data_IF_466836088784
#
_entry.id   IF_466836088784
#
_cell.length_a   1.000
_cell.length_b   1.000
_cell.length_c   1.000
_cell.angle_alpha   90.00
_cell.angle_beta   90.00
_cell.angle_gamma   90.00
#
_symmetry.space_group_name_H-M   'P 1'
#
loop_
_entity.id
_entity.type
_entity.pdbx_description
1 polymer ?
#
# COMPACT_ATOMS: atom_id res chain seq x y z
N UNK A 1 12.08 -20.01 2.09
CA UNK A 1 13.58 -19.94 1.48
C UNK A 1 13.67 -19.29 0.58
N UNK A 2 14.74 -18.27 0.11
CA UNK A 2 14.93 -17.43 -1.01
C UNK A 2 15.99 -18.05 -1.94
N UNK A 3 14.86 -18.48 -3.17
CA UNK A 3 15.76 -18.92 -4.14
C UNK A 3 16.80 -18.12 -5.02
N UNK A 4 17.61 -18.62 -5.79
CA UNK A 4 18.76 -17.76 -6.65
C UNK A 4 17.53 -17.09 -7.64
N UNK A 5 16.52 -17.39 -8.29
CA UNK A 5 15.82 -16.72 -9.02
C UNK A 5 14.86 -15.80 -7.99
N UNK A 6 14.69 -16.21 -7.06
CA UNK A 6 13.93 -14.66 -6.06
C UNK A 6 14.81 -13.41 -6.01
N UNK A 7 16.19 -13.61 -5.74
CA UNK A 7 17.21 -12.49 -6.00
C UNK A 7 17.40 -11.91 -7.13
N UNK A 8 17.32 -12.40 -8.21
CA UNK A 8 17.17 -11.74 -9.59
C UNK A 8 15.90 -11.30 -9.94
N UNK A 9 14.60 -11.64 -9.14
CA UNK A 9 13.62 -10.99 -9.34
C UNK A 9 13.47 -9.81 -8.21
N UNK A 10 14.03 -10.14 -6.95
CA UNK A 10 13.92 -8.78 -5.98
C UNK A 10 14.70 -7.66 -6.47
N UNK A 11 16.14 -8.06 -7.29
CA UNK A 11 16.88 -6.84 -8.46
C UNK A 11 16.37 -6.31 -8.90
N UNK A 12 15.47 -7.09 -10.22
CA UNK A 12 14.70 -6.01 -10.87
C UNK A 12 13.21 -5.37 -10.61
N UNK A 13 12.99 -6.06 -9.16
CA UNK A 13 11.50 -5.05 -9.02
C UNK A 13 12.16 -3.58 -8.15
N UNK A 14 13.54 -3.88 -7.39
CA UNK A 14 14.19 -2.59 -6.64
C UNK A 14 14.93 -1.67 -7.51
N UNK A 15 15.28 -2.13 -8.72
CA UNK A 15 15.85 -1.69 -10.29
C UNK A 15 14.44 -1.04 -10.74
N UNK A 16 13.49 -1.63 -11.17
CA UNK A 16 12.72 -0.39 -11.64
C UNK A 16 11.60 0.15 -10.17
N UNK A 17 11.68 0.37 -8.96
CA UNK A 17 11.39 0.98 -8.18
C UNK A 17 12.01 2.55 -7.95
N UNK A 18 13.55 2.01 -8.07
CA UNK A 18 15.02 2.72 -8.26
C UNK A 18 14.38 3.80 -9.55
N UNK A 19 14.12 3.36 -10.70
CA UNK A 19 13.92 4.18 -11.98
C UNK A 19 13.00 4.85 -12.26
N UNK A 20 11.57 4.25 -11.38
CA UNK A 20 10.66 5.04 -11.06
C UNK A 20 10.41 6.20 -10.07
N UNK A 21 10.87 6.02 -9.09
CA UNK A 21 11.54 6.97 -7.90
C UNK A 21 12.73 7.88 -8.32
N UNK A 22 13.74 7.81 -9.18
CA UNK A 22 14.64 8.24 -9.71
C UNK A 22 14.68 10.09 -9.31
N UNK A 23 13.45 10.29 -10.36
CA UNK A 23 13.09 11.40 -10.68
C UNK A 23 13.17 12.28 -9.59
N UNK A 24 12.40 12.09 -8.13
CA UNK A 24 12.54 12.43 -7.04
C UNK A 24 13.70 12.98 -6.52
N UNK A 25 14.51 11.81 -6.75
CA UNK A 25 15.95 11.30 -6.12
C UNK A 25 16.57 12.81 -6.64
N UNK A 26 16.82 12.79 -8.05
CA UNK A 26 17.22 14.06 -8.43
C UNK A 26 16.78 15.27 -8.33
N UNK A 27 15.13 16.05 -8.18
CA UNK A 27 14.67 17.20 -7.93
C UNK A 27 15.28 17.38 -6.36
N UNK A 28 15.42 16.39 -5.63
CA UNK A 28 15.72 16.78 -4.19
C UNK A 28 15.20 17.94 -3.10
N UNK A 29 13.87 18.11 -3.21
CA UNK A 29 13.41 18.88 -2.97
C UNK A 29 12.43 18.01 -1.64
N UNK A 30 12.64 18.93 -0.49
CA UNK A 30 11.59 18.85 1.01
C UNK A 30 10.52 18.51 0.48
N UNK A 31 9.48 17.83 1.16
CA UNK A 31 8.14 17.48 1.20
C UNK A 31 7.66 17.97 2.76
N UNK A 32 6.91 19.21 2.51
CA UNK A 32 5.82 19.51 3.47
C UNK A 32 6.84 19.23 4.87
N UNK A 33 6.76 18.25 5.75
CA UNK A 33 6.73 17.63 6.92
C UNK A 33 8.52 18.09 7.17
N UNK A 34 9.42 17.62 5.71
CA UNK A 34 10.53 17.70 6.20
C UNK A 34 11.26 19.00 6.30
N UNK A 35 11.05 19.91 6.10
CA UNK A 35 11.49 21.29 5.93
C UNK A 35 11.95 21.17 7.87
N UNK A 36 10.48 21.18 8.47
CA UNK A 36 10.65 21.30 9.80
C UNK A 36 11.51 20.45 10.76
N UNK A 37 11.29 19.03 9.90
CA UNK A 37 12.66 17.68 10.99
C UNK A 37 14.13 18.46 10.40
N UNK A 38 14.12 18.79 9.10
CA UNK A 38 15.49 19.66 8.80
C UNK A 38 16.16 20.59 9.74
N UNK A 39 15.01 21.42 10.46
CA UNK A 39 15.61 22.89 11.10
C UNK A 39 15.47 22.44 12.60
N UNK A 40 14.70 21.18 13.33
CA UNK A 40 14.04 21.00 14.38
C UNK A 40 15.16 19.80 14.32
N UNK A 41 15.44 18.98 14.07
CA UNK A 41 16.02 17.32 14.18
C UNK A 41 15.30 16.24 15.10
N UNK A 42 13.78 16.72 14.88
CA UNK A 42 12.88 16.36 15.20
C UNK A 42 12.51 14.67 15.02
N UNK A 43 11.98 13.86 15.65
CA UNK A 43 11.63 12.47 15.23
C UNK A 43 9.96 12.50 15.24
N UNK A 44 9.05 13.13 16.44
CA UNK A 44 8.03 12.89 16.29
C UNK A 44 6.71 12.28 16.04
N UNK A 45 7.09 11.24 15.47
CA UNK A 45 6.63 10.15 15.44
C UNK A 45 6.03 9.22 16.40
N UNK A 46 6.30 9.10 17.76
CA UNK A 46 5.74 8.33 18.79
C UNK A 46 4.71 8.60 18.81
N UNK A 47 4.70 10.18 18.99
CA UNK A 47 3.43 11.30 19.30
C UNK A 47 2.40 11.09 18.52
N UNK A 48 2.49 10.70 17.47
CA UNK A 48 1.53 10.50 16.36
C UNK A 48 1.06 8.89 16.23
N UNK A 49 1.48 8.06 17.38
CA UNK A 49 1.48 6.22 17.11
C UNK A 49 1.86 5.34 16.83
N UNK A 50 3.49 6.49 15.75
CA UNK A 50 4.33 5.49 15.15
C UNK A 50 5.85 5.22 16.01
N UNK A 51 5.65 4.77 16.60
CA UNK A 51 6.46 4.30 18.20
C UNK A 51 7.76 3.82 17.36
N UNK A 52 7.75 2.86 15.95
CA UNK A 52 8.87 1.95 15.15
C UNK A 52 9.16 2.91 14.55
N UNK A 53 8.61 3.73 13.72
CA UNK A 53 9.30 5.18 12.96
C UNK A 53 10.51 5.24 13.60
N UNK A 54 10.42 6.24 14.48
CA UNK A 54 10.68 6.51 15.90
C UNK A 54 12.52 5.98 16.06
N UNK A 55 11.88 4.25 16.30
CA UNK A 55 13.19 3.60 16.71
C UNK A 55 14.10 3.37 15.01
N UNK A 56 13.30 3.26 14.38
CA UNK A 56 14.21 3.06 12.80
C UNK A 56 14.89 4.12 12.62
N UNK A 57 14.23 4.93 12.72
CA UNK A 57 15.54 6.51 12.01
C UNK A 57 16.58 6.69 13.18
N UNK A 58 16.11 6.41 14.59
CA UNK A 58 16.91 6.35 15.66
C UNK A 58 18.44 5.63 15.32
N UNK A 59 18.16 4.20 14.91
CA UNK A 59 19.03 3.11 14.69
C UNK A 59 19.65 3.54 13.31
N UNK A 60 19.07 4.00 12.14
CA UNK A 60 19.80 4.49 10.81
C UNK A 60 20.37 5.86 11.07
N UNK A 61 19.68 6.89 11.20
CA UNK A 61 20.91 7.80 11.84
C UNK A 61 22.02 7.47 12.53
N UNK A 62 22.31 6.58 13.79
CA UNK A 62 22.96 6.74 14.99
C UNK A 62 23.68 8.00 15.28
N UNK A 63 22.28 8.78 15.63
CA UNK A 63 22.56 10.22 16.12
C UNK A 63 22.32 10.34 17.24
N UNK A 64 21.68 9.39 17.90
CA UNK A 64 20.57 9.68 19.19
C UNK A 64 19.76 10.22 19.45
N UNK A 65 19.94 12.08 19.59
CA UNK A 65 18.94 13.05 20.19
C UNK A 65 18.45 14.09 19.20
N UNK A 66 19.39 13.67 17.89
CA UNK A 66 18.69 14.52 15.97
C UNK A 66 18.63 13.70 15.02
N UNK A 67 17.22 13.71 14.82
CA UNK A 67 16.77 13.12 13.60
C UNK A 67 17.66 13.95 12.65
N UNK A 68 18.91 12.93 11.79
CA UNK A 68 19.67 13.35 10.49
C UNK A 68 18.79 13.42 9.39
N UNK A 69 19.33 14.05 8.38
CA UNK A 69 18.67 14.03 6.93
C UNK A 69 19.47 12.69 6.52
N UNK A 70 19.20 11.68 6.02
CA UNK A 70 19.67 10.86 5.54
C UNK A 70 19.72 10.51 4.12
N UNK A 71 18.59 11.50 3.24
CA UNK A 71 18.72 11.37 1.81
C UNK A 71 19.86 11.43 1.36
N UNK A 72 20.08 10.78 0.25
CA UNK A 72 19.44 9.75 -0.43
C UNK A 72 19.04 8.34 -0.12
N UNK A 73 19.20 7.85 0.49
CA UNK A 73 19.97 6.22 1.58
C UNK A 73 18.64 6.25 2.03
N UNK A 74 17.69 6.54 2.48
CA UNK A 74 15.85 6.42 2.88
C UNK A 74 15.58 5.64 1.73
N UNK A 75 15.66 7.00 0.68
CA UNK A 75 14.84 6.70 -0.81
C UNK A 75 15.59 5.60 -1.85
N UNK A 76 16.64 5.25 -1.64
CA UNK A 76 17.51 4.03 -2.28
C UNK A 76 16.35 2.88 -1.55
N UNK A 77 17.15 2.64 -0.35
CA UNK A 77 16.57 1.62 0.87
C UNK A 77 15.02 1.84 0.69
N UNK A 78 14.47 2.49 0.66
CA UNK A 78 12.66 2.41 0.26
C UNK A 78 12.51 1.25 -1.01
N UNK A 79 13.39 1.48 -2.25
CA UNK A 79 13.00 0.51 -3.18
C UNK A 79 13.11 -0.48 -3.02
N UNK A 80 14.15 -1.14 -2.02
CA UNK A 80 14.69 -2.63 -1.79
C UNK A 80 12.73 -2.73 -1.26
N UNK A 81 12.42 -2.11 -0.02
CA UNK A 81 11.44 -2.97 0.51
C UNK A 81 10.17 -2.87 -0.56
N UNK A 82 10.00 -1.61 -1.46
CA UNK A 82 8.62 -1.86 -2.35
C UNK A 82 9.26 -3.06 -3.49
N UNK A 83 9.82 -3.41 -3.94
CA UNK A 83 10.74 -4.27 -4.73
C UNK A 83 10.45 -5.98 -3.86
N UNK A 84 10.87 -5.79 -2.80
CA UNK A 84 10.28 -7.03 -1.53
C UNK A 84 8.93 -7.56 -1.45
N UNK A 85 8.10 -6.15 -1.24
CA UNK A 85 6.78 -6.12 -0.86
C UNK A 85 6.01 -7.06 -2.99
N UNK A 86 6.59 -6.29 -3.78
CA UNK A 86 6.04 -6.83 -5.30
C UNK A 86 6.57 -8.45 -5.35
N UNK A 87 7.69 -8.79 -4.70
CA UNK A 87 8.07 -10.12 -4.71
C UNK A 87 7.27 -11.19 -4.23
N UNK A 88 6.60 -10.44 -3.01
CA UNK A 88 5.94 -11.17 -1.98
C UNK A 88 4.72 -11.27 -2.47
N UNK A 89 3.65 -10.59 -3.41
CA UNK A 89 2.75 -10.21 -4.03
C UNK A 89 3.41 -11.18 -5.54
N UNK A 90 3.98 -10.99 -5.75
CA UNK A 90 4.37 -12.25 -6.98
C UNK A 90 4.43 -13.69 -6.41
N UNK A 91 4.90 -14.30 -5.69
CA UNK A 91 4.47 -15.51 -4.87
C UNK A 91 3.34 -15.77 -4.32
N UNK A 92 2.34 -14.94 -3.69
CA UNK A 92 1.21 -14.87 -3.52
C UNK A 92 0.19 -15.45 -5.09
N UNK A 93 0.44 -14.42 -6.25
CA UNK A 93 -0.39 -14.63 -7.14
C UNK A 93 0.23 -16.19 -7.96
N UNK A 94 1.54 -16.46 -8.14
CA UNK A 94 1.88 -17.28 -7.94
C UNK A 94 1.15 -18.77 -8.03
N UNK A 95 0.88 -18.55 -6.38
CA UNK A 95 -0.19 -19.70 -5.99
C UNK A 95 -1.49 -19.87 -6.24
N UNK A 96 -2.05 -18.69 -6.41
CA UNK A 96 -3.48 -18.42 -7.08
C UNK A 96 -3.26 -18.82 -8.57
N UNK A 97 -1.89 -19.09 -9.35
CA UNK A 97 -2.20 -19.80 -10.49
C UNK A 97 -2.58 -18.51 -11.38
N UNK A 98 -2.40 -17.06 -11.23
CA UNK A 98 -2.24 -15.92 -12.24
C UNK A 98 -1.33 -15.79 -12.87
N UNK A 99 -1.94 -15.34 -14.28
CA UNK A 99 -1.27 -15.57 -15.61
C UNK A 99 -0.01 -14.31 -15.32
N UNK A 100 1.04 -14.20 -15.84
CA UNK A 100 2.17 -13.37 -15.93
C UNK A 100 2.05 -12.88 -14.29
N UNK A 101 2.46 -13.33 -13.15
CA UNK A 101 2.34 -12.67 -11.91
C UNK A 101 3.60 -12.08 -11.69
N UNK A 102 4.67 -11.84 -12.37
CA UNK A 102 5.55 -10.84 -12.72
C UNK A 102 5.54 -9.35 -12.84
N UNK A 103 4.52 -9.26 -14.19
CA UNK A 103 3.81 -7.71 -14.77
C UNK A 103 2.57 -7.47 -13.46
N UNK A 104 1.93 -8.43 -13.17
CA UNK A 104 0.81 -7.87 -12.61
C UNK A 104 1.54 -7.65 -10.88
N UNK A 105 2.32 -7.92 -10.57
CA UNK A 105 3.37 -7.49 -9.04
C UNK A 105 3.89 -6.38 -9.16
N UNK A 106 4.09 -6.13 -10.28
CA UNK A 106 4.97 -4.93 -10.78
C UNK A 106 4.45 -3.38 -11.05
N UNK A 107 2.76 -3.63 -11.18
CA UNK A 107 2.07 -2.67 -10.36
C UNK A 107 1.73 -2.03 -8.85
N UNK A 108 2.61 -2.63 -8.23
CA UNK A 108 2.46 -2.17 -6.82
C UNK A 108 3.66 -1.37 -6.82
N UNK A 109 4.70 -0.74 -7.76
CA UNK A 109 5.69 0.03 -8.03
C UNK A 109 5.35 1.41 -8.36
N UNK A 110 4.67 0.85 -9.80
CA UNK A 110 4.18 2.17 -10.67
C UNK A 110 2.70 2.57 -9.73
N UNK A 111 2.50 3.12 -8.72
CA UNK A 111 1.32 3.75 -8.00
C UNK A 111 1.75 4.93 -7.74
N UNK A 112 0.98 6.33 -8.35
CA UNK A 112 0.84 7.34 -8.03
C UNK A 112 1.29 7.53 -6.83
N UNK A 113 0.07 7.01 -5.73
CA UNK A 113 0.34 7.31 -4.71
C UNK A 113 1.34 7.05 -3.74
N UNK A 114 2.04 5.82 -4.07
CA UNK A 114 3.21 5.46 -3.71
C UNK A 114 4.32 6.99 -3.55
N UNK A 115 4.32 7.47 -4.80
CA UNK A 115 5.10 8.70 -5.12
C UNK A 115 4.92 9.83 -4.04
N UNK A 116 4.01 9.92 -3.23
CA UNK A 116 3.92 10.83 -2.66
C UNK A 116 4.25 10.13 -0.95
N UNK A 117 4.06 9.27 -0.76
CA UNK A 117 5.05 8.90 0.10
C UNK A 117 6.42 8.56 0.59
N UNK A 118 6.70 8.45 -0.70
CA UNK A 118 8.51 8.56 -1.10
C UNK A 118 8.97 9.74 -1.13
N UNK A 119 8.40 10.46 -1.27
CA UNK A 119 8.17 12.31 -1.69
C UNK A 119 9.13 12.65 -0.45
N UNK A 120 8.80 12.24 0.79
CA UNK A 120 8.79 12.47 2.44
C UNK A 120 10.47 12.05 2.46
N UNK A 121 11.40 12.57 2.61
CA UNK A 121 13.09 12.13 2.88
C UNK A 121 12.67 11.47 3.96
N UNK A 122 12.58 11.85 5.39
CA UNK A 122 12.14 11.61 6.38
C UNK A 122 12.10 9.94 6.77
N UNK A 123 10.40 10.32 5.73
CA UNK A 123 9.28 9.22 6.52
C UNK A 123 9.42 7.93 5.12
N UNK A 124 10.10 8.33 4.06
CA UNK A 124 10.36 7.49 3.07
C UNK A 124 10.40 6.14 3.26
N UNK A 125 11.47 5.90 4.07
CA UNK A 125 11.91 4.43 4.52
C UNK A 125 11.43 3.66 5.57
N UNK A 126 10.20 4.50 6.52
CA UNK A 126 9.33 3.72 7.38
C UNK A 126 8.16 3.51 6.71
N UNK A 127 7.51 4.14 5.70
CA UNK A 127 6.59 3.90 4.76
C UNK A 127 6.76 2.74 3.81
N UNK A 128 7.64 2.75 3.46
CA UNK A 128 8.80 1.86 2.50
C UNK A 128 8.40 0.79 3.05
N UNK A 129 8.81 0.45 4.22
CA UNK A 129 8.97 -0.79 5.17
C UNK A 129 7.55 -1.08 5.51
N UNK A 130 6.93 -0.23 6.09
CA UNK A 130 5.54 -0.64 6.68
C UNK A 130 4.31 -0.91 5.65
N UNK A 131 4.48 -1.00 4.85
CA UNK A 131 4.41 -1.32 2.98
C UNK A 131 4.52 -2.66 2.69
N UNK A 132 5.20 -2.85 3.28
CA UNK A 132 6.48 -4.15 2.98
C UNK A 132 5.74 -5.47 3.73
N UNK A 133 5.65 -5.09 5.42
CA UNK A 133 4.92 -5.59 6.83
C UNK A 133 3.61 -5.06 5.98
N UNK A 134 2.79 -4.67 5.52
CA UNK A 134 1.25 -5.24 4.93
C UNK A 134 1.32 -6.05 3.99
N UNK A 135 1.93 -6.06 3.31
CA UNK A 135 1.61 -6.75 1.73
C UNK A 135 1.98 -8.09 2.58
N UNK A 136 3.57 -8.80 3.33
CA UNK A 136 3.82 -9.91 4.39
C UNK A 136 2.44 -10.26 5.52
N UNK A 137 2.00 -9.41 6.46
CA UNK A 137 0.61 -9.46 7.05
C UNK A 137 -0.64 -10.31 5.96
N UNK A 138 -0.27 -9.44 4.74
CA UNK A 138 -1.31 -10.33 4.25
C UNK A 138 -0.83 -12.11 3.22
N UNK A 139 0.11 -11.95 2.46
CA UNK A 139 0.81 -12.63 2.07
C UNK A 139 1.64 -13.93 2.23
N UNK A 140 2.07 -13.72 3.95
CA UNK A 140 2.37 -14.89 4.52
C UNK A 140 2.21 -16.41 4.78
N UNK A 141 2.42 -17.31 4.51
CA UNK A 141 1.94 -18.54 5.13
C UNK A 141 3.13 -19.58 4.81
N UNK A 142 2.55 -20.37 6.31
CA UNK A 142 3.43 -21.45 7.12
C UNK A 142 2.69 -22.26 6.86
N UNK A 143 2.99 -24.22 7.09
CA UNK A 143 2.41 -25.23 7.70
C UNK A 143 2.04 -25.02 8.95
N UNK A 144 2.50 -24.32 9.70
CA UNK A 144 2.38 -24.41 10.80
C UNK A 144 1.32 -22.68 10.90
N UNK A 145 -0.07 -23.03 11.45
CA UNK A 145 -0.91 -22.31 11.43
C UNK A 145 -0.66 -21.25 12.38
N UNK A 146 -0.34 -21.56 13.58
CA UNK A 146 -0.14 -20.39 14.84
C UNK A 146 1.19 -20.22 14.29
N UNK A 147 2.15 -20.25 13.95
CA UNK A 147 3.54 -19.51 13.47
C UNK A 147 2.31 -18.41 12.05
N UNK A 148 2.33 -18.85 11.44
CA UNK A 148 1.72 -18.13 10.23
C UNK A 148 0.34 -16.99 10.85
N UNK A 149 -0.45 -17.20 11.88
CA UNK A 149 -1.12 -16.26 12.59
C UNK A 149 -0.39 -15.08 13.15
N UNK A 150 0.91 -15.86 13.94
CA UNK A 150 1.56 -14.66 14.62
C UNK A 150 2.30 -13.86 13.85
N UNK A 151 3.13 -14.09 12.81
CA UNK A 151 4.00 -13.79 11.57
C UNK A 151 2.89 -12.24 11.18
N UNK A 152 1.97 -12.81 10.85
CA UNK A 152 0.77 -11.79 9.94
C UNK A 152 0.27 -11.05 10.74
N UNK A 153 0.02 -11.04 12.50
CA UNK A 153 -0.40 -10.51 13.11
C UNK A 153 0.46 -9.57 13.67
N UNK A 154 1.71 -9.82 13.89
CA UNK A 154 3.06 -9.11 14.22
C UNK A 154 3.73 -7.99 12.73
N UNK A 155 3.51 -8.91 11.94
CA UNK A 155 3.58 -7.99 10.70
C UNK A 155 2.73 -6.68 10.54
N UNK A 156 1.84 -7.28 10.64
CA UNK A 156 0.16 -5.89 10.85
C UNK A 156 0.34 -5.10 11.58
N UNK A 157 0.37 -5.46 12.96
CA UNK A 157 0.79 -4.78 14.00
C UNK A 157 2.58 -3.53 13.76
N UNK A 158 3.24 -3.91 12.89
CA UNK A 158 4.89 -3.45 13.05
C UNK A 158 4.62 -2.33 11.96
N UNK A 159 3.13 -2.56 10.76
CA UNK A 159 3.23 -1.66 9.53
C UNK A 159 2.22 -0.28 10.81
N UNK A 160 1.59 -0.78 11.15
CA UNK A 160 0.44 1.00 11.84
C UNK A 160 1.51 1.26 12.91
N UNK A 161 2.60 0.96 13.69
CA UNK A 161 3.26 1.57 14.20
C UNK A 161 4.49 1.98 13.52
N UNK A 162 4.53 2.12 12.33
CA UNK A 162 5.51 2.75 11.40
C UNK A 162 5.16 3.73 10.38
N UNK A 163 3.46 3.44 9.99
CA UNK A 163 2.69 4.08 8.77
C UNK A 163 1.39 3.48 9.04
N UNK A 164 0.04 4.09 9.62
CA UNK A 164 -1.02 3.65 9.47
C UNK A 164 -1.65 3.24 8.85
N UNK A 165 -1.70 4.24 7.32
CA UNK A 165 -2.38 4.18 5.95
C UNK A 165 -2.13 3.26 5.30
N UNK A 166 -0.83 2.29 5.48
CA UNK A 166 -0.88 1.01 4.96
C UNK A 166 -1.75 -0.06 5.24
N UNK A 167 -2.17 -0.25 6.42
CA UNK A 167 -3.50 -0.81 6.45
C UNK A 167 -4.28 -1.17 5.34
N UNK A 168 -4.81 0.27 4.21
CA UNK A 168 -5.57 -0.34 2.85
C UNK A 168 -4.87 -1.06 2.01
N UNK A 169 -3.66 -1.35 2.10
CA UNK A 169 -2.53 -2.15 1.36
C UNK A 169 -3.18 -3.75 1.43
N UNK A 170 -3.67 -4.20 3.05
CA UNK A 170 -4.35 -5.43 3.07
C UNK A 170 -5.80 -5.42 2.80
N UNK A 171 -6.15 -4.51 2.61
CA UNK A 171 -7.74 -4.29 2.26
C UNK A 171 -7.67 -4.25 0.46
N UNK A 172 -6.09 -3.70 0.11
CA UNK A 172 -6.12 -3.93 -1.76
C UNK A 172 -6.02 -4.80 -1.61
N UNK A 173 -4.82 -5.84 -0.96
CA UNK A 173 -5.04 -7.21 -1.65
C UNK A 173 -6.10 -7.99 -1.79
N UNK A 174 -7.09 -8.06 -0.18
CA UNK A 174 -8.47 -8.79 -0.08
C UNK A 174 -8.84 -8.33 -1.34
N UNK A 175 -9.21 -7.48 -1.80
CA UNK A 175 -9.93 -7.36 -3.01
C UNK A 175 -9.34 -7.88 -4.11
N UNK A 176 -8.01 -7.84 -4.66
CA UNK A 176 -7.34 -8.33 -5.80
C UNK A 176 -7.71 -9.99 -5.22
N UNK A 177 -7.35 -10.56 -4.29
CA UNK A 177 -8.03 -12.37 -4.03
C UNK A 177 -9.41 -12.43 -4.74
N UNK A 178 -10.22 -11.23 -4.59
CA UNK A 178 -11.43 -11.53 -4.46
C UNK A 178 -11.77 -11.72 -6.10
N UNK A 179 -11.21 -10.69 -6.89
CA UNK A 179 -11.09 -10.55 -8.07
C UNK A 179 -10.48 -11.68 -8.85
N UNK A 180 -9.78 -12.32 -8.39
CA UNK A 180 -9.32 -13.35 -8.74
C UNK A 180 -9.95 -14.48 -8.82
N UNK A 181 -11.07 -14.57 -7.69
CA UNK A 181 -11.96 -15.64 -7.25
C UNK A 181 -12.71 -15.50 -8.36
N UNK A 182 -13.26 -14.42 -8.52
CA UNK A 182 -14.74 -14.14 -9.16
C UNK A 182 -14.27 -14.81 -10.91
N UNK A 183 -12.92 -14.38 -11.10
CA UNK A 183 -12.63 -14.22 -12.50
C UNK A 183 -12.33 -16.14 -12.76
N UNK A 184 -12.29 -16.73 -12.25
CA UNK A 184 -11.43 -18.02 -12.21
C UNK A 184 -13.17 -18.76 -12.39
N UNK A 185 -13.97 -18.43 -11.78
CA UNK A 185 -15.75 -18.95 -11.43
C UNK A 185 -15.45 -19.88 -10.31
N UNK A 186 -14.32 -20.24 -9.64
CA UNK A 186 -14.17 -20.84 -8.74
C UNK A 186 -15.22 -20.69 -7.35
N UNK A 187 -16.43 -20.14 -7.70
CA UNK A 187 -17.26 -19.31 -6.75
C UNK A 187 -17.91 -20.40 -5.41
N UNK A 188 -17.26 -21.49 -5.10
CA UNK A 188 -18.48 -22.12 -4.07
C UNK A 188 -18.59 -21.01 -2.77
N UNK A 189 -19.45 -20.61 -2.35
CA UNK A 189 -19.64 -19.53 -1.83
C UNK A 189 -19.25 -19.72 -0.62
N UNK A 190 -18.87 -21.16 -0.10
CA UNK A 190 -18.82 -21.13 1.34
C UNK A 190 -16.83 -21.33 1.58
N UNK A 191 -16.03 -21.25 0.73
CA UNK A 191 -14.91 -21.18 0.65
C UNK A 191 -14.39 -19.35 0.35
N UNK A 192 -15.17 -18.87 -0.47
CA UNK A 192 -15.49 -17.87 -0.46
C UNK A 192 -15.35 -16.69 1.04
N UNK A 193 -17.11 -17.17 1.46
CA UNK A 193 -16.60 -16.42 2.99
C UNK A 193 -15.67 -16.90 3.37
N UNK A 194 -15.43 -18.52 3.74
CA UNK A 194 -14.48 -18.83 4.92
C UNK A 194 -13.14 -18.00 4.57
N UNK A 195 -13.02 -17.23 3.56
CA UNK A 195 -11.38 -16.55 3.00
C UNK A 195 -11.92 -15.42 3.38
N UNK A 196 -12.55 -14.68 3.52
CA UNK A 196 -13.13 -13.34 3.59
C UNK A 196 -13.46 -12.91 5.34
N UNK A 197 -13.97 -13.92 5.99
CA UNK A 197 -13.85 -14.35 7.17
C UNK A 197 -12.74 -14.40 7.77
N UNK A 198 -11.37 -15.10 7.07
CA UNK A 198 -10.13 -14.93 8.11
C UNK A 198 -9.51 -14.40 7.63
N UNK A 199 -9.45 -13.37 6.51
CA UNK A 199 -8.59 -12.08 6.44
C UNK A 199 -9.13 -11.17 7.30
N UNK A 200 -10.73 -11.22 7.36
CA UNK A 200 -11.11 -9.75 7.96
C UNK A 200 -10.39 -10.05 9.61
N UNK A 201 -10.89 -11.50 9.66
CA UNK A 201 -10.16 -11.56 11.72
C UNK A 201 -8.35 -10.98 11.76
N UNK A 202 -7.51 -11.87 10.52
CA UNK A 202 -6.64 -11.28 10.60
C UNK A 202 -6.46 -9.49 10.35
N UNK A 203 -6.77 -8.89 9.83
CA UNK A 203 -7.26 -7.51 9.64
C UNK A 203 -7.42 -6.81 11.29
N UNK A 204 -8.77 -6.95 11.80
CA UNK A 204 -9.39 -6.70 12.91
C UNK A 204 -8.12 -7.16 14.31
N UNK A 205 -7.71 -8.50 14.17
CA UNK A 205 -7.03 -8.56 15.05
C UNK A 205 -5.60 -7.63 15.61
N UNK A 206 -4.69 -7.91 14.38
CA UNK A 206 -3.85 -6.58 14.60
C UNK A 206 -3.98 -4.89 14.48
N UNK A 207 -4.90 -4.81 14.16
CA UNK A 207 -6.05 -3.57 14.77
C UNK A 207 -5.87 -3.17 15.88
N UNK A 208 -6.95 -4.25 16.37
CA UNK A 208 -6.88 -4.50 17.57
C UNK A 208 -6.21 -4.03 18.67
N UNK A 209 -4.79 -4.79 18.27
CA UNK A 209 -3.72 -4.77 18.98
C UNK A 209 -2.34 -3.78 19.20
N UNK A 210 -3.11 -3.34 18.01
CA UNK A 210 -2.06 -1.57 17.71
C UNK A 210 -2.94 -0.96 18.71
N UNK A 211 -4.10 -0.79 18.75
CA UNK A 211 -5.04 0.49 19.31
C UNK A 211 -5.10 0.26 20.60
N UNK A 212 -4.83 -0.93 21.17
CA UNK A 212 -4.45 -1.38 23.15
C UNK A 212 -3.13 -0.80 23.19
N UNK A 213 -2.33 -1.01 22.23
CA UNK A 213 -1.03 -0.78 22.34
C UNK A 213 -0.53 0.40 22.54
N UNK A 214 -0.69 0.99 20.99
CA UNK A 214 0.14 1.94 20.69
C UNK A 214 -0.79 3.55 20.22
N UNK A 215 -1.84 3.44 20.45
CA UNK A 215 -2.93 4.73 19.70
C UNK A 215 -2.90 5.23 20.75
N UNK A 216 -2.56 7.08 19.98
CA UNK A 216 -2.36 7.75 21.41
C UNK A 216 -4.04 8.37 21.06
N UNK A 217 -4.21 8.76 22.53
CA UNK A 217 -5.52 9.09 23.01
C UNK A 217 -6.35 10.31 22.91
N UNK A 218 -4.88 11.19 22.21
CA UNK A 218 -5.18 12.60 21.93
C UNK A 218 -4.92 12.99 20.56
N UNK A 219 -5.57 12.16 19.63
CA UNK A 219 -5.27 12.61 18.12
C UNK A 219 -6.74 13.29 17.66
N UNK A 220 -6.95 14.68 17.19
CA UNK A 220 -7.63 15.24 16.86
C UNK A 220 -8.09 14.79 14.61
N UNK A 221 -7.02 14.20 14.70
CA UNK A 221 -7.04 13.15 12.96
C UNK A 221 -8.08 11.97 13.25
N UNK A 222 -8.53 11.82 14.15
CA UNK A 222 -9.34 10.83 14.23
C UNK A 222 -10.58 10.92 15.35
N UNK A 223 -10.94 11.99 15.33
CA UNK A 223 -12.53 12.56 15.53
C UNK A 223 -13.36 11.77 14.71
N UNK A 224 -14.81 11.43 15.42
CA UNK A 224 -15.49 10.88 14.87
C UNK A 224 -16.75 12.13 14.34
N UNK A 225 -16.98 11.93 13.27
CA UNK A 225 -18.15 13.06 12.82
C UNK A 225 -19.06 13.19 14.18
N UNK A 226 -19.90 14.13 14.37
CA UNK A 226 -20.72 14.25 15.19
C UNK A 226 -21.99 13.93 14.77
N UNK A 227 -23.02 12.84 15.61
CA UNK A 227 -24.16 12.26 14.92
C UNK A 227 -25.09 13.61 14.83
N UNK A 228 -25.14 15.26 14.81
CA UNK A 228 -25.77 16.18 14.55
C UNK A 228 -25.92 16.76 13.45
N UNK A 229 -26.34 18.23 13.63
CA UNK A 229 -26.72 18.98 11.96
C UNK A 229 -25.50 19.42 11.52
N UNK A 230 -24.48 19.62 12.82
CA UNK A 230 -23.04 20.44 12.26
C UNK A 230 -22.25 19.08 11.37
N UNK A 231 -22.69 17.94 12.58
CA UNK A 231 -21.50 16.61 11.25
C UNK A 231 -21.98 16.57 10.01
N UNK A 232 -23.49 16.45 10.23
CA UNK A 232 -23.69 15.86 8.60
C UNK A 232 -23.35 17.13 7.47
N UNK A 233 -23.58 18.59 8.01
CA UNK A 233 -22.72 19.87 6.90
C UNK A 233 -21.78 19.53 7.02
N UNK A 234 -20.59 18.77 7.98
CA UNK A 234 -19.17 18.68 7.38
C UNK A 234 -19.34 17.30 6.47
N UNK A 235 -20.12 15.94 6.94
CA UNK A 235 -20.38 15.32 6.11
C UNK A 235 -20.26 15.70 4.47
N UNK A 236 -21.07 16.51 4.25
CA UNK A 236 -21.66 16.58 2.99
C UNK A 236 -20.84 17.77 1.98
N UNK A 237 -20.26 18.74 3.13
CA UNK A 237 -18.89 19.45 2.57
C UNK A 237 -17.64 18.35 2.31
N UNK A 238 -17.29 17.53 3.15
CA UNK A 238 -15.80 16.78 2.71
C UNK A 238 -16.59 15.23 1.41
N UNK A 239 -17.41 15.21 1.01
CA UNK A 239 -18.32 14.48 0.03
C UNK A 239 -17.81 15.80 -1.23
N UNK A 240 -18.23 16.54 -1.22
CA UNK A 240 -18.08 17.68 -2.18
C UNK A 240 -16.58 18.20 -2.69
N UNK A 241 -15.71 18.32 -1.22
CA UNK A 241 -14.37 18.65 -1.81
C UNK A 241 -13.86 17.23 -2.20
N UNK A 242 -14.09 16.50 -1.76
CA UNK A 242 -13.33 14.90 -2.66
C UNK A 242 -14.06 15.25 -3.63
N UNK A 243 -15.00 15.43 -4.54
CA UNK A 243 -16.12 15.08 -5.65
C UNK A 243 -14.69 16.31 -6.53
N UNK A 244 -14.58 17.62 -5.91
CA UNK A 244 -14.00 18.35 -6.40
C UNK A 244 -12.33 18.08 -6.97
N UNK A 245 -11.81 17.37 -6.02
CA UNK A 245 -10.26 16.82 -6.19
C UNK A 245 -10.63 15.36 -7.57
N UNK A 246 -11.57 14.80 -6.76
CA UNK A 246 -11.57 13.71 -8.00
C UNK A 246 -11.86 14.76 -9.56
N UNK A 247 -12.84 15.31 -9.42
CA UNK A 247 -13.05 16.26 -10.76
C UNK A 247 -11.76 17.01 -10.95
N UNK A 248 -11.09 17.42 -10.81
CA UNK A 248 -9.63 18.12 -11.13
C UNK A 248 -8.67 17.46 -11.73
N UNK A 249 -8.58 15.88 -11.61
CA UNK A 249 -7.92 15.11 -12.52
C UNK A 249 -8.66 15.11 -13.88
N UNK A 250 -9.74 15.20 -14.01
CA UNK A 250 -10.41 15.44 -15.41
C UNK A 250 -10.30 16.70 -16.02
N UNK A 251 -9.81 17.75 -15.58
CA UNK A 251 -9.35 18.73 -15.93
C UNK A 251 -7.88 19.42 -16.18
N UNK A 252 -7.59 20.21 -17.25
CA UNK A 252 -6.25 20.39 -17.80
C UNK A 252 -5.84 19.37 -18.02
N UNK A 253 -4.33 19.68 -18.33
CA UNK A 253 -3.58 18.45 -19.10
C UNK A 253 -3.32 17.10 -18.51
N UNK A 254 -3.92 17.12 -17.12
CA UNK A 254 -3.72 15.71 -16.12
C UNK A 254 -4.78 14.61 -16.83
N UNK A 255 -5.86 14.87 -17.58
CA UNK A 255 -6.78 13.70 -18.30
C UNK A 255 -5.82 12.96 -19.25
N UNK A 256 -4.73 13.56 -19.52
CA UNK A 256 -3.85 12.74 -20.90
C UNK A 256 -3.12 11.43 -20.17
N UNK A 257 -2.52 11.66 -18.93
CA UNK A 257 -2.04 10.48 -17.97
C UNK A 257 -2.81 9.32 -17.34
N UNK A 258 -4.43 10.15 -17.77
CA UNK A 258 -5.19 8.35 -17.97
C UNK A 258 -5.84 7.74 -19.33
N UNK A 259 -5.38 8.77 -20.08
CA UNK A 259 -6.08 8.38 -21.50
C UNK A 259 -5.09 7.09 -22.31
N UNK A 260 -3.26 7.37 -21.67
CA UNK A 260 -2.67 6.35 -22.13
C UNK A 260 -2.56 4.80 -21.44
N UNK A 261 -2.94 4.75 -20.44
CA UNK A 261 -3.41 3.51 -19.86
C UNK A 261 -4.44 2.85 -20.34
N UNK A 262 -5.53 4.27 -20.55
CA UNK A 262 -6.83 3.17 -20.67
C UNK A 262 -6.78 2.61 -22.28
N UNK A 263 -5.79 3.75 -22.88
CA UNK A 263 -5.90 3.39 -24.61
C UNK A 263 -5.24 1.85 -24.88
N UNK A 264 -3.81 1.48 -23.69
CA UNK A 264 -3.51 -0.15 -23.39
C UNK A 264 -4.36 -1.14 -22.64
N UNK A 265 -5.05 -0.86 -22.21
CA UNK A 265 -6.32 -1.49 -21.81
C UNK A 265 -7.20 -1.84 -22.68
N UNK A 266 -7.54 -0.70 -23.71
CA UNK A 266 -8.87 -1.54 -24.82
C UNK A 266 -7.58 -1.84 -25.64
N UNK A 267 -6.85 -1.50 -25.97
CA UNK A 267 -5.65 -1.93 -27.09
C UNK A 267 -5.42 -3.82 -26.42
N UNK A 268 -5.62 -4.16 -25.06
CA UNK A 268 -5.38 -5.43 -24.82
C UNK A 268 -6.46 -6.07 -24.50
N UNK A 269 -7.67 -5.52 -24.05
CA UNK A 269 -9.28 -6.20 -24.34
C UNK A 269 -9.70 -6.71 -25.42
N UNK A 270 -9.18 -5.26 -26.92
CA UNK A 270 -9.69 -5.95 -28.48
C UNK A 270 -8.66 -7.04 -28.36
N UNK A 271 -7.59 -7.67 -28.35
CA UNK A 271 -6.72 -8.95 -28.62
C UNK A 271 -6.71 -9.82 -28.11
N UNK A 272 -7.81 -10.38 -26.98
CA UNK A 272 -8.33 -11.15 -26.07
C UNK A 272 -9.75 -11.92 -27.38
N UNK A 273 -8.97 -13.17 -27.81
CA UNK A 273 -10.30 -13.60 -28.41
C UNK A 273 -11.77 -13.44 -27.49
N UNK A 274 -13.00 -13.07 -27.78
CA UNK A 274 -14.21 -12.86 -27.57
C UNK A 274 -14.19 -14.44 -26.93
N UNK A 275 -13.54 -15.08 -25.40
CA UNK A 275 -14.24 -16.62 -24.71
C UNK A 275 -15.48 -15.96 -24.50
N UNK A 276 -16.63 -16.63 -25.10
CA UNK A 276 -17.95 -16.62 -24.97
C UNK A 276 -18.64 -16.47 -23.51
N UNK A 277 -18.46 -16.39 -22.69
CA UNK A 277 -19.46 -15.90 -21.65
C UNK A 277 -19.26 -14.45 -20.59
N UNK A 278 -19.85 -14.30 -20.64
CA UNK A 278 -20.14 -13.15 -19.12
C UNK A 278 -18.96 -11.81 -19.02
N UNK A 279 -17.46 -12.40 -19.51
CA UNK A 279 -16.83 -11.52 -18.52
C UNK A 279 -16.38 -10.25 -18.71
N UNK A 280 -16.97 -9.89 -19.94
CA UNK A 280 -16.30 -8.31 -19.81
C UNK A 280 -17.04 -7.19 -18.87
N UNK A 281 -18.54 -7.38 -18.79
CA UNK A 281 -19.00 -6.94 -17.16
C UNK A 281 -18.29 -7.04 -16.38
N UNK A 282 -17.98 -8.71 -15.84
CA UNK A 282 -16.99 -8.49 -14.27
C UNK A 282 -15.69 -7.79 -14.94
N UNK A 283 -14.99 -8.14 -16.29
CA UNK A 283 -13.80 -6.82 -16.08
C UNK A 283 -14.27 -5.42 -15.68
N UNK A 284 -15.08 -5.15 -16.37
CA UNK A 284 -15.20 -3.58 -16.46
C UNK A 284 -15.56 -3.27 -14.85
N UNK A 285 -16.74 -4.32 -14.02
CA UNK A 285 -16.95 -3.72 -12.94
C UNK A 285 -15.48 -4.05 -12.12
N UNK A 286 -14.74 -5.07 -12.19
CA UNK A 286 -13.34 -5.21 -11.52
C UNK A 286 -12.47 -4.38 -11.80
N UNK A 287 -12.33 -2.80 -13.17
CA UNK A 287 -11.79 -2.29 -13.09
C UNK A 287 -11.96 -1.26 -12.47
N UNK A 288 -13.40 -0.61 -12.60
CA UNK A 288 -13.74 0.22 -11.89
C UNK A 288 -13.58 0.01 -10.33
N UNK A 289 -13.89 -1.21 -9.70
CA UNK A 289 -13.92 -1.47 -8.06
C UNK A 289 -12.25 -1.02 -7.90
N UNK A 290 -11.42 -2.03 -9.03
CA UNK A 290 -9.91 -1.91 -8.80
C UNK A 290 -9.08 0.11 -8.97
N UNK A 291 -9.84 0.56 -9.72
CA UNK A 291 -9.45 2.40 -9.39
C UNK A 291 -10.47 2.68 -8.52
N UNK A 292 -11.09 2.21 -7.84
CA UNK A 292 -11.80 3.03 -6.29
C UNK A 292 -10.86 2.39 -4.84
N UNK A 293 -10.12 1.23 -4.97
CA UNK A 293 -9.30 0.67 -4.25
C UNK A 293 -8.23 1.06 -4.16
N UNK A 294 -7.47 2.07 -5.13
CA UNK A 294 -6.10 2.24 -5.18
C UNK A 294 -6.15 3.50 -5.15
#
# INVERSE_FOLDING_TARGET
>A
MICKNDKKILALYSGLALLFIYPLIQAGVFYRDDLDRAITGQYGWRGLGRPVADILMKILSASGHYNLDLFPYTMITSCLFIGASSLLLKKHLTQMDVQHPIFVAAFLIFNPYMLQNIAYRYDSLGMALAFFLAVLSYTYSNKNLIHEVAVKIASGVLALTLYQPCANIFIGLLAVDIIIFGLKNCLEIHHFTKLVARKACEFISFYIVYMLLFSTKNNSRSELISPDIDGYRTLVSTVKDLYEMIASYFHGPVYIYFLIPAFFIIAFSIKKPVQKNNNLVSLSILIVISTFIF
#
